data_IF_728945432212
#
_entry.id   IF_728945432212
#
_cell.length_a   1.000
_cell.length_b   1.000
_cell.length_c   1.000
_cell.angle_alpha   90.00
_cell.angle_beta   90.00
_cell.angle_gamma   90.00
#
_symmetry.space_group_name_H-M   'P 1'
#
loop_
_entity.id
_entity.type
_entity.pdbx_description
1 polymer ?
#
# COMPACT_ATOMS: atom_id res chain seq x y z
N UNK A 1 0.96 -6.53 2.67
CA UNK A 1 1.25 -6.05 4.01
C UNK A 1 1.09 -4.30 3.82
N UNK A 2 0.57 -4.13 4.37
CA UNK A 2 0.47 -2.42 4.25
C UNK A 2 0.79 -1.42 5.61
N UNK A 3 1.59 -0.67 5.69
CA UNK A 3 2.33 0.12 6.59
C UNK A 3 0.98 1.41 7.20
N UNK A 4 -0.11 1.24 6.51
CA UNK A 4 -0.99 2.62 6.73
C UNK A 4 -1.90 2.20 7.46
N UNK A 5 -2.43 1.03 7.00
CA UNK A 5 -3.45 0.34 7.89
C UNK A 5 -2.97 -0.62 8.60
N UNK A 6 -1.80 -0.90 9.17
CA UNK A 6 -1.04 -1.83 10.00
C UNK A 6 -1.69 -3.25 9.51
N UNK A 7 -1.87 -3.70 8.22
CA UNK A 7 -2.07 -5.14 8.19
C UNK A 7 -0.99 -6.02 7.54
N UNK A 8 -0.79 -7.17 8.81
CA UNK A 8 0.44 -7.72 8.98
C UNK A 8 0.58 -9.06 7.65
N UNK A 9 1.85 -9.13 7.97
CA UNK A 9 1.68 -10.85 7.40
C UNK A 9 1.92 -11.78 8.69
N UNK A 10 0.95 -12.65 8.55
CA UNK A 10 0.50 -13.59 9.71
C UNK A 10 1.96 -14.98 10.23
N UNK A 11 2.40 -14.87 10.79
CA UNK A 11 3.43 -16.09 10.79
C UNK A 11 2.54 -17.44 10.82
N UNK A 12 2.92 -18.77 10.34
CA UNK A 12 2.27 -19.66 9.92
C UNK A 12 1.60 -20.46 11.69
N UNK A 13 1.85 -20.14 12.84
CA UNK A 13 1.33 -20.95 13.93
C UNK A 13 0.44 -20.02 13.89
N UNK A 14 -0.20 -18.73 13.38
CA UNK A 14 -1.27 -17.79 13.63
C UNK A 14 -2.21 -18.42 13.03
N UNK A 15 -1.79 -18.55 11.61
CA UNK A 15 -2.92 -19.46 10.89
C UNK A 15 -3.50 -20.39 11.05
N UNK A 16 -2.32 -21.21 11.63
CA UNK A 16 -2.77 -22.81 12.38
C UNK A 16 -3.64 -22.63 13.04
N UNK A 17 -3.36 -21.57 14.25
CA UNK A 17 -4.28 -21.43 15.39
C UNK A 17 -6.08 -21.32 14.58
N UNK A 18 -6.23 -20.35 13.54
CA UNK A 18 -7.31 -19.94 13.10
C UNK A 18 -7.84 -21.20 11.98
N UNK A 19 -6.75 -22.08 11.57
CA UNK A 19 -7.72 -22.68 10.60
C UNK A 19 -7.97 -22.16 9.56
N UNK A 20 -7.21 -21.51 9.40
CA UNK A 20 -6.53 -20.53 7.84
C UNK A 20 -6.04 -21.61 6.79
N UNK A 21 -6.96 -22.04 5.71
CA UNK A 21 -6.83 -22.88 4.52
C UNK A 21 -5.77 -21.63 2.96
N UNK A 22 -5.49 -20.46 3.64
CA UNK A 22 -5.35 -19.53 2.56
C UNK A 22 -3.66 -19.36 2.79
N UNK A 23 -2.82 -19.51 2.12
CA UNK A 23 -1.57 -18.78 1.80
C UNK A 23 -1.62 -17.35 1.00
N UNK A 24 -0.80 -16.46 1.57
CA UNK A 24 -0.93 -14.91 0.50
C UNK A 24 0.90 -15.21 0.32
N UNK A 25 0.71 -15.24 -1.41
CA UNK A 25 2.46 -14.72 -1.95
C UNK A 25 2.10 -13.58 -2.27
N UNK A 26 2.93 -12.90 -1.30
CA UNK A 26 2.80 -11.08 -2.07
C UNK A 26 4.35 -10.43 -2.02
N UNK A 27 4.14 -9.96 -3.41
CA UNK A 27 5.64 -9.22 -3.16
C UNK A 27 6.87 -8.81 -1.74
N UNK A 28 7.82 -8.94 -2.28
CA UNK A 28 8.55 -8.93 -0.86
C UNK A 28 9.09 -7.54 -0.52
N UNK A 29 9.84 -7.40 0.40
CA UNK A 29 10.50 -6.01 0.84
C UNK A 29 11.80 -6.79 1.58
N UNK A 30 12.55 -6.74 1.11
CA UNK A 30 14.29 -7.48 1.03
C UNK A 30 14.78 -7.08 2.95
N UNK A 31 14.00 -5.81 3.71
CA UNK A 31 14.96 -5.34 4.34
C UNK A 31 13.83 -5.40 5.39
N UNK A 32 13.64 -5.69 6.47
CA UNK A 32 12.57 -5.66 7.94
C UNK A 32 13.75 -4.73 9.14
N UNK A 33 12.64 -4.08 10.06
CA UNK A 33 13.66 -3.74 11.19
C UNK A 33 12.58 -3.82 12.00
N UNK A 34 12.72 -3.99 13.58
CA UNK A 34 12.42 -4.15 14.70
C UNK A 34 11.78 -2.55 14.76
N UNK A 35 10.67 -2.60 15.33
CA UNK A 35 9.44 -1.00 15.50
C UNK A 35 8.83 -1.28 16.61
N UNK A 36 8.09 -0.82 17.66
CA UNK A 36 7.32 -0.71 18.78
C UNK A 36 6.37 -0.38 18.26
N UNK A 37 5.12 -1.05 18.69
CA UNK A 37 3.52 -0.47 18.39
C UNK A 37 3.11 0.33 19.22
N UNK A 38 1.94 0.69 19.53
CA UNK A 38 1.36 1.72 20.38
C UNK A 38 1.03 0.96 21.56
N UNK A 39 1.21 -0.13 21.48
CA UNK A 39 1.09 -1.05 23.15
C UNK A 39 2.25 -1.75 23.80
N UNK A 40 3.39 -1.15 22.82
CA UNK A 40 5.14 -1.43 23.05
C UNK A 40 5.48 -2.83 22.53
N UNK A 41 4.72 -3.30 22.40
CA UNK A 41 4.80 -4.69 21.57
C UNK A 41 5.64 -4.83 20.52
N UNK A 42 6.54 -5.73 20.07
CA UNK A 42 7.80 -5.69 19.39
C UNK A 42 6.63 -6.02 17.93
N UNK A 43 7.21 -5.05 16.89
CA UNK A 43 7.01 -5.73 15.35
C UNK A 43 7.81 -5.53 13.98
N UNK A 44 7.69 -6.19 13.24
CA UNK A 44 9.07 -5.92 12.36
C UNK A 44 8.25 -4.72 10.98
N UNK A 45 9.04 -3.80 10.27
CA UNK A 45 8.29 -2.98 9.42
C UNK A 45 9.26 -2.98 8.23
N UNK A 46 8.79 -2.71 7.12
CA UNK A 46 10.54 -2.20 5.95
C UNK A 46 11.02 -1.65 6.59
N UNK A 47 11.96 -1.88 6.36
CA UNK A 47 13.60 -0.68 6.63
C UNK A 47 13.19 0.22 5.97
N UNK A 48 12.53 0.88 4.89
CA UNK A 48 12.46 2.01 4.02
C UNK A 48 10.88 2.62 4.78
N UNK A 49 10.53 2.40 5.38
CA UNK A 49 9.17 3.00 6.12
C UNK A 49 9.75 3.94 7.23
N UNK A 50 9.73 4.82 7.22
CA UNK A 50 10.53 6.28 7.75
C UNK A 50 9.01 7.07 8.58
N UNK A 51 8.68 6.64 8.72
CA UNK A 51 7.36 8.29 9.05
C UNK A 51 8.63 9.13 10.72
N UNK A 52 8.09 10.58 10.58
CA UNK A 52 8.52 11.67 11.52
C UNK A 52 7.84 11.50 12.50
N UNK A 53 8.17 11.48 13.35
CA UNK A 53 7.37 12.41 14.50
C UNK A 53 7.48 13.15 15.37
N UNK A 54 6.62 14.11 15.00
CA UNK A 54 6.44 15.45 15.49
C UNK A 54 6.12 16.03 16.54
N UNK A 55 6.42 17.32 16.93
CA UNK A 55 6.19 17.38 18.74
C UNK A 55 5.30 17.78 19.14
N UNK A 56 4.17 17.41 18.48
CA UNK A 56 2.74 17.13 19.29
C UNK A 56 2.35 15.78 19.33
N UNK A 57 3.43 14.99 18.62
CA UNK A 57 3.09 13.30 18.78
C UNK A 57 2.45 13.24 17.11
N UNK A 58 1.87 13.22 16.42
CA UNK A 58 2.15 13.03 15.28
C UNK A 58 3.05 12.52 14.54
N UNK A 59 2.08 11.77 13.66
CA UNK A 59 3.38 11.37 12.73
C UNK A 59 2.90 11.68 11.45
N UNK A 60 4.24 11.83 10.49
CA UNK A 60 4.06 11.91 8.76
C UNK A 60 5.15 11.33 8.06
N UNK A 61 4.94 10.71 7.01
CA UNK A 61 5.42 9.94 6.08
C UNK A 61 5.95 10.84 4.91
N UNK A 62 6.82 10.95 4.22
CA UNK A 62 7.08 11.26 3.00
C UNK A 62 7.60 10.43 2.07
N UNK A 63 7.26 10.87 0.74
CA UNK A 63 8.28 10.33 -0.69
C UNK A 63 8.73 11.36 -1.10
N UNK A 64 9.92 11.85 -1.40
CA UNK A 64 11.01 12.85 -1.39
C UNK A 64 10.76 13.97 -0.31
N UNK A 65 10.12 15.09 -0.81
CA UNK A 65 9.77 16.10 -0.31
C UNK A 65 8.42 16.42 0.57
N UNK A 66 7.31 15.18 -0.01
CA UNK A 66 6.23 15.56 -0.52
C UNK A 66 5.54 14.61 0.58
N UNK A 67 5.18 15.62 1.89
CA UNK A 67 4.16 14.89 2.90
C UNK A 67 2.69 13.52 2.22
N UNK A 68 3.06 12.72 2.16
CA UNK A 68 1.83 11.29 1.72
C UNK A 68 0.91 11.33 2.79
N UNK A 69 1.83 10.94 3.81
CA UNK A 69 0.22 10.60 5.40
C UNK A 69 0.70 11.12 6.73
N UNK A 70 -0.55 11.17 7.02
CA UNK A 70 -0.32 11.62 8.42
C UNK A 70 -1.10 10.31 9.11
N UNK A 71 -0.39 10.43 10.36
CA UNK A 71 -1.09 9.86 11.56
C UNK A 71 -1.26 10.46 12.68
N UNK A 72 -2.40 11.07 13.22
CA UNK A 72 -2.78 11.76 14.66
C UNK A 72 -2.04 11.18 15.76
N UNK A 73 -1.48 11.90 16.86
CA UNK A 73 -1.00 11.53 18.14
C UNK A 73 -2.14 10.60 18.46
N UNK A 74 -1.68 9.06 19.28
CA UNK A 74 -2.61 7.88 19.59
C UNK A 74 -3.25 7.07 18.49
N UNK A 75 -3.14 7.64 17.27
CA UNK A 75 -3.70 7.12 16.09
C UNK A 75 -3.38 6.07 15.85
N UNK A 76 -4.52 5.17 15.08
CA UNK A 76 -4.07 3.55 14.47
C UNK A 76 -3.34 3.42 13.22
N UNK A 77 -4.26 4.33 12.50
CA UNK A 77 -3.99 4.75 10.94
C UNK A 77 -3.12 5.79 10.42
N UNK A 78 -2.60 5.75 9.10
CA UNK A 78 -2.41 7.26 8.48
C UNK A 78 -3.24 7.26 7.41
N UNK A 79 -3.82 8.62 7.67
CA UNK A 79 -4.60 9.12 6.66
C UNK A 79 -3.65 9.61 5.43
N UNK A 80 -4.04 9.42 4.22
CA UNK A 80 -3.53 9.64 2.93
C UNK A 80 -4.13 11.16 2.84
N UNK A 81 -2.99 12.40 2.64
CA UNK A 81 -3.11 13.76 2.58
C UNK A 81 -2.57 14.23 0.99
N UNK A 82 -1.97 13.14 0.03
CA UNK A 82 -1.81 14.17 -1.26
C UNK A 82 -2.25 13.41 -1.62
N UNK A 83 -2.84 14.42 -3.02
CA UNK A 83 -3.91 13.95 -3.94
C UNK A 83 -3.11 14.64 -5.09
N UNK A 84 -2.44 14.02 -5.85
CA UNK A 84 -1.93 14.81 -7.23
C UNK A 84 -2.75 14.64 -8.52
N UNK A 85 -3.71 14.36 -8.40
CA UNK A 85 -5.07 14.86 -9.50
C UNK A 85 -6.35 15.26 -8.54
N UNK A 86 -6.30 16.44 -7.74
CA UNK A 86 -6.93 16.92 -7.23
C UNK A 86 -7.50 17.62 -7.53
N UNK A 87 -7.01 18.48 -8.59
CA UNK A 87 -6.77 19.71 -9.13
C UNK A 87 -6.75 19.62 -10.98
N UNK A 88 -6.77 18.35 -11.47
CA UNK A 88 -6.25 17.68 -13.02
C UNK A 88 -7.62 17.89 -13.51
N UNK A 89 -6.80 18.55 -14.73
CA UNK A 89 -7.94 18.35 -16.58
C UNK A 89 -7.70 17.12 -17.02
N UNK A 90 -8.15 16.77 -17.81
CA UNK A 90 -8.06 15.63 -18.64
C UNK A 90 -7.00 15.35 -19.71
N UNK A 91 -6.58 16.50 -20.01
CA UNK A 91 -5.61 16.62 -20.77
C UNK A 91 -3.95 16.55 -19.95
N UNK A 92 -3.97 16.78 -18.30
CA UNK A 92 -2.90 16.59 -17.90
C UNK A 92 -3.14 15.08 -17.62
N UNK A 93 -4.09 14.06 -17.72
CA UNK A 93 -3.82 12.64 -17.85
C UNK A 93 -2.96 11.65 -18.34
N UNK A 94 -2.68 12.57 -20.03
CA UNK A 94 -1.72 11.96 -20.97
C UNK A 94 -0.57 12.28 -20.59
N UNK A 95 0.03 13.24 -19.72
CA UNK A 95 1.19 13.38 -19.49
C UNK A 95 1.50 12.79 -17.55
N UNK A 96 0.06 12.28 -17.05
CA UNK A 96 0.76 11.86 -16.27
C UNK A 96 1.22 10.71 -15.95
N UNK A 97 2.34 10.63 -14.91
CA UNK A 97 3.41 9.25 -14.79
C UNK A 97 2.92 8.14 -14.19
N UNK A 98 2.81 6.96 -14.74
CA UNK A 98 2.27 6.10 -14.38
C UNK A 98 3.54 4.84 -14.38
N UNK A 99 3.04 3.67 -12.78
CA UNK A 99 2.52 4.25 -12.55
C UNK A 99 2.45 5.08 -11.04
N UNK A 100 1.53 5.92 -10.50
CA UNK A 100 1.84 6.99 -9.99
C UNK A 100 2.39 7.00 -8.71
N UNK A 101 3.78 7.78 -8.72
CA UNK A 101 4.55 8.04 -7.76
C UNK A 101 4.18 7.94 -6.22
N UNK A 102 3.22 8.94 -5.71
CA UNK A 102 2.70 8.67 -4.45
C UNK A 102 1.29 8.44 -4.12
N UNK A 103 1.39 7.25 -4.60
CA UNK A 103 0.05 6.59 -4.63
C UNK A 103 0.09 5.69 -2.87
N UNK A 104 -0.92 5.80 -2.60
CA UNK A 104 -1.40 4.37 -1.60
C UNK A 104 -0.67 3.19 -2.29
N UNK A 105 -1.27 3.20 -3.16
CA UNK A 105 -1.27 1.36 -4.59
C UNK A 105 0.41 1.89 -5.24
N UNK A 106 1.31 2.74 -4.54
CA UNK A 106 2.64 2.60 -5.81
C UNK A 106 2.72 1.19 -5.90
N UNK A 107 2.20 1.17 -7.28
CA UNK A 107 3.18 -0.08 -7.60
C UNK A 107 4.19 -0.33 -7.75
N UNK A 108 4.81 -1.53 -7.77
CA UNK A 108 6.93 -2.03 -7.86
C UNK A 108 6.77 -0.57 -9.18
N UNK A 109 7.63 -0.17 -9.00
CA UNK A 109 8.45 0.28 -10.35
C UNK A 109 8.70 -0.69 -11.62
N UNK A 110 8.08 -0.36 -12.48
CA UNK A 110 7.48 -1.19 -13.53
C UNK A 110 8.90 -1.29 -14.29
N UNK A 111 9.97 -0.63 -13.91
CA UNK A 111 11.81 -0.90 -14.34
C UNK A 111 12.38 -1.69 -13.44
N UNK A 112 12.16 -1.62 -12.44
CA UNK A 112 12.51 -2.69 -11.22
C UNK A 112 11.57 -3.85 -10.79
N UNK A 113 10.61 -4.18 -11.82
CA UNK A 113 9.76 -5.47 -10.96
C UNK A 113 10.77 -6.59 -10.56
N UNK A 114 11.90 -6.90 -10.65
CA UNK A 114 12.47 -7.92 -10.64
C UNK A 114 12.79 -7.95 -9.05
N UNK A 115 12.84 -6.81 -8.07
CA UNK A 115 13.24 -6.33 -6.62
C UNK A 115 11.77 -7.07 -5.81
N UNK A 116 10.53 -6.40 -6.19
CA UNK A 116 9.06 -7.04 -5.83
C UNK A 116 8.80 -8.47 -6.30
N UNK A 117 9.66 -8.97 -7.19
CA UNK A 117 9.25 -10.36 -7.77
C UNK A 117 10.10 -11.69 -7.35
N UNK A 118 11.40 -11.13 -7.20
CA UNK A 118 11.86 -11.93 -6.44
C UNK A 118 11.98 -12.57 -5.14
N UNK A 119 12.23 -14.28 -5.81
CA UNK A 119 12.05 -15.52 -5.01
C UNK A 119 10.31 -15.57 -4.51
N UNK A 120 9.85 -14.74 -5.26
CA UNK A 120 8.14 -15.50 -5.29
C UNK A 120 7.64 -16.43 -6.06
N UNK A 121 8.36 -16.73 -7.06
CA UNK A 121 8.08 -17.96 -7.68
C UNK A 121 8.29 -19.16 -6.58
N UNK A 122 9.57 -19.60 -6.17
CA UNK A 122 10.17 -20.00 -5.35
C UNK A 122 8.81 -20.57 -3.79
N UNK A 123 8.89 -19.37 -3.57
CA UNK A 123 7.77 -19.39 -2.53
C UNK A 123 6.54 -20.10 -2.87
N UNK A 124 5.95 -19.75 -3.80
CA UNK A 124 4.87 -20.11 -4.36
C UNK A 124 5.22 -21.24 -4.80
N UNK A 125 6.30 -22.28 -4.82
CA UNK A 125 6.61 -23.75 -5.67
C UNK A 125 6.50 -24.68 -4.25
N UNK A 126 7.26 -23.99 -3.26
CA UNK A 126 7.64 -24.26 -2.57
C UNK A 126 6.37 -24.35 -1.43
N UNK A 127 5.23 -23.18 -1.58
CA UNK A 127 4.27 -23.85 -0.71
C UNK A 127 2.84 -24.82 -0.90
N UNK A 128 3.24 -24.65 -2.20
CA UNK A 128 2.67 -25.60 -3.40
C UNK A 128 2.54 -27.30 -3.17
N UNK A 129 4.18 -27.20 -3.06
CA UNK A 129 4.12 -28.89 -2.93
C UNK A 129 4.53 -28.96 -1.90
N UNK A 130 4.77 -28.11 -0.78
CA UNK A 130 5.07 -28.86 0.76
C UNK A 130 3.67 -28.54 1.79
N UNK A 131 2.54 -27.80 1.49
CA UNK A 131 1.40 -27.44 2.13
C UNK A 131 0.46 -27.72 1.83
N UNK A 132 -1.09 -28.17 2.39
CA UNK A 132 -2.51 -28.52 1.88
C UNK A 132 -3.43 -26.21 1.63
N UNK A 133 -2.12 -25.12 1.51
CA UNK A 133 -2.49 -23.98 2.00
C UNK A 133 -3.38 -23.78 0.03
N UNK A 134 -4.17 -23.06 0.21
CA UNK A 134 -4.70 -22.35 -1.33
C UNK A 134 -3.67 -21.10 -1.64
N UNK A 135 -3.00 -21.07 -2.49
CA UNK A 135 -1.54 -20.21 -2.61
C UNK A 135 -2.83 -18.50 -3.08
N UNK A 136 -2.75 -17.62 -2.30
CA UNK A 136 -3.62 -16.29 -3.24
C UNK A 136 -2.71 -15.35 -3.63
N UNK A 137 -2.33 -15.37 -4.63
CA UNK A 137 -1.33 -13.78 -5.02
C UNK A 137 -1.95 -12.95 -5.19
N UNK A 138 -1.50 -11.66 -5.10
CA UNK A 138 -2.12 -10.26 -4.88
C UNK A 138 -1.89 -9.94 -6.22
N UNK A 139 -2.88 -9.38 -7.17
CA UNK A 139 -3.32 -8.82 -8.49
C UNK A 139 -3.83 -7.39 -8.32
N UNK A 140 -3.38 -6.13 -8.38
CA UNK A 140 -4.14 -4.93 -8.78
C UNK A 140 -4.54 -4.57 -7.31
N UNK A 141 -4.78 -3.32 -7.38
CA UNK A 141 -5.74 -2.77 -6.29
C UNK A 141 -7.34 -2.33 -6.86
N UNK A 142 -7.97 -1.96 -6.36
CA UNK A 142 -9.40 -1.28 -6.65
C UNK A 142 -9.61 -0.07 -7.41
N UNK A 143 -9.28 -0.11 -8.77
CA UNK A 143 -9.66 0.77 -10.21
C UNK A 143 -10.40 2.27 -9.27
N UNK A 144 -11.52 1.96 -8.17
CA UNK A 144 -12.32 3.12 -7.77
C UNK A 144 -11.28 3.82 -6.36
N UNK A 145 -10.78 2.88 -5.58
CA UNK A 145 -9.92 3.26 -4.42
C UNK A 145 -8.64 4.14 -4.95
N UNK A 146 -8.02 3.65 -6.52
CA UNK A 146 -6.92 4.18 -6.61
C UNK A 146 -6.82 5.51 -7.03
N UNK A 147 -8.54 5.75 -7.89
CA UNK A 147 -8.95 6.92 -8.61
C UNK A 147 -9.20 7.82 -6.88
N UNK A 148 -9.98 7.93 -5.74
CA UNK A 148 -10.18 8.17 -5.15
C UNK A 148 -8.97 8.88 -4.13
N UNK A 149 -7.79 7.91 -4.20
CA UNK A 149 -6.71 8.20 -3.85
C UNK A 149 -5.86 9.47 -4.31
N UNK A 150 -5.70 9.15 -5.69
CA UNK A 150 -5.62 10.32 -6.47
C UNK A 150 -6.25 11.60 -6.69
N UNK A 151 -7.37 11.96 -6.97
CA UNK A 151 -8.46 12.69 -6.95
C UNK A 151 -8.65 12.96 -5.72
N UNK A 152 -8.73 12.30 -4.43
CA UNK A 152 -10.08 12.93 -3.36
C UNK A 152 -11.00 12.03 -3.77
N UNK A 153 -11.80 11.66 -2.44
CA UNK A 153 -13.47 11.23 -2.56
C UNK A 153 -14.19 11.86 -3.10
N UNK A 154 -14.68 13.56 -2.56
CA UNK A 154 -15.26 14.17 -2.87
C UNK A 154 -15.59 14.30 -4.46
N UNK A 155 -14.04 15.19 -4.88
CA UNK A 155 -13.91 15.01 -6.53
C UNK A 155 -14.38 13.71 -7.48
N UNK A 156 -13.79 12.94 -7.11
CA UNK A 156 -13.81 11.50 -7.63
C UNK A 156 -15.71 11.26 -7.72
N UNK A 157 -15.94 10.96 -6.68
CA UNK A 157 -17.59 10.52 -6.86
C UNK A 157 -18.90 11.75 -7.48
N UNK A 158 -18.31 12.61 -7.51
CA UNK A 158 -18.64 14.06 -8.47
C UNK A 158 -19.02 13.91 -9.74
N UNK A 159 -17.05 13.62 -10.15
CA UNK A 159 -17.18 13.45 -11.34
C UNK A 159 -17.75 11.97 -12.61
N UNK A 160 -17.50 10.84 -11.52
CA UNK A 160 -18.29 9.64 -11.88
C UNK A 160 -20.15 10.23 -12.81
N UNK A 161 -19.96 11.03 -11.91
CA UNK A 161 -21.53 11.73 -12.58
C UNK A 161 -21.51 13.08 -13.40
N UNK A 162 -20.78 13.89 -13.38
CA UNK A 162 -20.53 15.31 -14.12
C UNK A 162 -19.77 15.25 -14.65
N UNK A 163 -18.14 14.56 -15.09
CA UNK A 163 -17.31 14.51 -15.45
C UNK A 163 -16.75 12.75 -16.00
N UNK A 164 -17.63 12.48 -16.60
CA UNK A 164 -17.50 11.12 -17.18
C UNK A 164 -16.18 10.63 -17.81
N UNK A 165 -16.14 11.66 -18.99
CA UNK A 165 -14.66 11.58 -19.60
C UNK A 165 -13.74 11.72 -19.07
N UNK A 166 -13.43 12.20 -17.85
CA UNK A 166 -12.11 12.48 -17.20
C UNK A 166 -12.11 11.11 -16.29
N UNK A 167 -13.42 10.75 -15.61
CA UNK A 167 -13.16 9.31 -15.22
C UNK A 167 -12.66 7.86 -15.73
N UNK A 168 -13.47 8.52 -17.14
CA UNK A 168 -13.23 6.42 -18.20
C UNK A 168 -11.93 6.85 -18.73
N UNK A 169 -10.90 7.47 -18.72
CA UNK A 169 -10.01 8.08 -19.11
C UNK A 169 -8.72 7.96 -17.74
N UNK A 170 -9.16 7.95 -16.35
CA UNK A 170 -8.14 7.83 -15.67
C UNK A 170 -7.93 6.34 -15.44
#
# INVERSE_FOLDING_TARGET
>A
FDVYQQIVIPDEPILKRFNVDLKAILPRVDKWREERLADSSICYVPDKWRPVILPDGSKIAYDGDIVVAKMPYKGYYFDHVYRPLEDATIEDLDDFVWPAPFSFYKLPDVNNLDIYLNGLEEEAKYWSQNSNYALVGNFGGSIYEAATGLMGYERFLVDIVKNRKFVEKL
#
